data_IF_980513667776
#
_entry.id   IF_980513667776
#
_cell.length_a   1.000
_cell.length_b   1.000
_cell.length_c   1.000
_cell.angle_alpha   90.00
_cell.angle_beta   90.00
_cell.angle_gamma   90.00
#
_symmetry.space_group_name_H-M   'P 1'
#
loop_
_entity.id
_entity.type
_entity.pdbx_description
1 polymer ?
#
# COMPACT_ATOMS: atom_id res chain seq x y z
N UNK A 1 41.34 35.27 3.13
CA UNK A 1 40.59 34.71 1.85
C UNK A 1 39.99 33.28 2.26
N UNK A 2 38.45 33.65 2.85
CA UNK A 2 37.49 32.65 2.66
C UNK A 2 37.16 31.74 1.41
N UNK A 3 37.41 30.32 1.26
CA UNK A 3 36.46 29.43 0.43
C UNK A 3 34.70 29.89 0.11
N UNK A 4 34.37 29.87 -0.73
CA UNK A 4 32.76 29.82 -0.51
C UNK A 4 32.23 28.39 -0.10
N UNK A 5 31.11 27.89 0.86
CA UNK A 5 30.79 26.60 0.94
C UNK A 5 30.40 26.58 -0.68
N UNK A 6 30.45 25.52 -1.02
CA UNK A 6 29.69 24.80 -2.41
C UNK A 6 28.21 24.07 -1.65
N UNK A 7 27.84 25.16 -2.76
CA UNK A 7 26.26 24.41 -2.58
C UNK A 7 26.10 23.18 -3.67
N UNK A 8 26.30 22.38 -2.51
CA UNK A 8 25.72 20.52 -3.23
C UNK A 8 24.21 20.85 -3.49
N UNK A 9 24.12 20.87 -4.78
CA UNK A 9 22.54 20.69 -5.35
C UNK A 9 21.53 19.61 -4.69
N UNK A 10 21.04 19.78 -3.57
CA UNK A 10 19.90 19.20 -3.62
C UNK A 10 19.03 18.91 -4.87
N UNK A 11 19.11 17.80 -5.52
CA UNK A 11 18.05 17.20 -6.28
C UNK A 11 17.38 16.63 -5.27
N UNK A 12 16.14 17.64 -5.43
CA UNK A 12 14.78 16.99 -4.72
C UNK A 12 14.08 15.44 -5.02
N UNK A 13 14.76 14.54 -5.14
CA UNK A 13 13.86 13.46 -5.05
C UNK A 13 13.06 13.11 -4.18
N UNK A 14 11.59 13.63 -4.58
CA UNK A 14 10.78 13.82 -4.03
C UNK A 14 10.44 12.14 -3.49
N UNK A 15 10.76 11.34 -2.03
CA UNK A 15 9.98 10.40 -1.61
C UNK A 15 8.81 9.95 -1.73
N UNK A 16 8.75 9.30 -2.62
CA UNK A 16 7.33 8.58 -2.38
C UNK A 16 7.49 7.35 -2.06
N UNK A 17 6.33 7.28 -0.83
CA UNK A 17 5.89 6.15 -0.54
C UNK A 17 4.75 5.78 -0.86
N UNK A 18 4.70 3.75 -0.34
CA UNK A 18 3.40 3.50 -1.19
C UNK A 18 2.89 2.84 0.33
N UNK A 19 1.69 2.58 0.59
CA UNK A 19 1.37 2.09 1.65
C UNK A 19 0.84 0.35 1.07
N UNK A 20 1.35 -0.68 1.94
CA UNK A 20 1.32 -2.36 1.79
C UNK A 20 1.11 -2.22 3.08
N UNK A 21 -0.02 -3.95 3.19
CA UNK A 21 -0.73 -4.40 4.31
C UNK A 21 0.05 -5.95 4.58
N UNK A 22 0.67 -6.34 5.37
CA UNK A 22 0.34 -8.19 5.80
C UNK A 22 -1.09 -8.82 5.95
N UNK A 23 -1.40 -9.49 4.86
CA UNK A 23 -2.77 -9.77 4.75
C UNK A 23 -2.87 -11.46 5.95
N UNK A 24 -4.54 -11.56 6.43
CA UNK A 24 -3.87 -12.76 7.05
C UNK A 24 -3.67 -14.04 6.10
N UNK A 25 -3.45 -14.44 4.92
CA UNK A 25 -2.65 -15.61 4.30
C UNK A 25 -1.78 -15.37 4.34
N UNK A 26 -0.65 -14.65 5.21
CA UNK A 26 0.93 -14.12 5.04
C UNK A 26 1.35 -13.49 3.93
N UNK A 27 0.87 -13.26 2.77
CA UNK A 27 1.10 -12.21 1.92
C UNK A 27 1.01 -10.86 2.10
N UNK A 28 1.80 -9.83 1.18
CA UNK A 28 1.72 -8.92 1.10
C UNK A 28 0.67 -8.04 0.10
N UNK A 29 0.04 -7.39 0.63
CA UNK A 29 -1.65 -6.56 -0.54
C UNK A 29 -1.74 -5.17 -0.43
N UNK A 30 -2.11 -4.60 -1.19
CA UNK A 30 -2.75 -3.33 -1.02
C UNK A 30 -4.03 -3.20 -0.34
N UNK A 31 -4.31 -2.07 0.66
CA UNK A 31 -5.40 -2.02 1.27
C UNK A 31 -6.83 -2.15 -0.08
N UNK A 32 -8.09 -2.81 0.58
CA UNK A 32 -8.92 -2.88 0.11
C UNK A 32 -9.84 -4.49 0.13
N UNK A 33 -10.83 -4.58 -0.52
CA UNK A 33 -11.39 -6.19 -0.61
C UNK A 33 -12.58 -6.29 -1.63
N UNK A 34 -13.20 -6.98 -0.93
CA UNK A 34 -14.46 -7.76 -2.10
C UNK A 34 -15.35 -6.41 -2.41
N UNK A 35 -15.87 -5.85 -3.37
CA UNK A 35 -16.87 -5.02 -3.59
C UNK A 35 -18.48 -5.85 -3.83
N UNK A 36 -19.00 -5.70 -3.21
CA UNK A 36 -20.63 -6.56 -3.32
C UNK A 36 -21.26 -5.00 -4.47
N UNK A 37 -22.20 -5.77 -5.73
CA UNK A 37 -22.67 -5.08 -6.00
C UNK A 37 -24.57 -5.87 -6.07
N UNK A 38 -25.73 -5.26 -6.37
CA UNK A 38 -25.43 -4.17 -7.57
C UNK A 38 -25.70 -2.67 -7.10
N UNK A 39 -25.77 -2.74 -5.62
CA UNK A 39 -26.50 -1.60 -4.95
C UNK A 39 -25.11 -0.39 -4.84
N UNK A 40 -24.10 -0.69 -5.01
CA UNK A 40 -22.77 0.29 -5.12
C UNK A 40 -21.98 0.37 -6.15
N UNK A 41 -21.75 1.35 -6.37
CA UNK A 41 -20.22 1.49 -7.67
C UNK A 41 -18.96 1.23 -6.69
N UNK A 42 -18.02 0.55 -7.95
CA UNK A 42 -16.97 0.37 -7.70
C UNK A 42 -16.13 1.06 -6.39
N UNK A 43 -16.04 2.24 -6.64
CA UNK A 43 -15.56 3.58 -5.57
C UNK A 43 -16.29 3.49 -4.49
N UNK A 44 -17.52 3.47 -4.49
CA UNK A 44 -18.05 3.35 -2.87
C UNK A 44 -17.90 2.26 -1.96
N UNK A 45 -17.79 1.03 -2.49
CA UNK A 45 -17.43 -0.33 -2.15
C UNK A 45 -16.01 -0.25 -1.50
N UNK A 46 -14.57 0.02 -2.22
CA UNK A 46 -13.40 0.39 -2.10
C UNK A 46 -13.25 1.28 -0.96
N UNK A 47 -13.75 2.55 -0.79
CA UNK A 47 -14.09 3.48 -0.01
C UNK A 47 -14.81 3.49 1.39
N UNK A 48 -15.39 1.90 1.52
CA UNK A 48 -16.18 1.50 2.85
C UNK A 48 -14.88 0.46 3.28
N UNK A 49 -14.23 -0.47 2.23
CA UNK A 49 -13.31 -0.97 2.90
C UNK A 49 -12.11 -0.53 3.33
N UNK A 50 -11.89 0.53 2.78
CA UNK A 50 -10.49 1.17 2.92
C UNK A 50 -10.93 1.91 4.94
N UNK A 51 -12.13 2.30 4.85
CA UNK A 51 -12.54 2.50 5.70
C UNK A 51 -12.50 1.86 7.21
N UNK A 52 -12.51 0.36 6.66
CA UNK A 52 -12.83 -0.88 7.57
C UNK A 52 -11.03 -1.28 7.93
N UNK A 53 -10.41 -0.95 7.23
CA UNK A 53 -9.18 -1.43 7.20
C UNK A 53 -8.09 -0.67 7.47
N UNK A 54 -8.16 1.04 7.63
CA UNK A 54 -7.32 1.69 7.82
C UNK A 54 -7.73 3.25 8.73
N UNK A 55 -9.29 2.62 8.92
CA UNK A 55 -9.65 3.18 10.12
C UNK A 55 -10.04 4.90 10.17
N UNK A 56 -10.85 5.42 10.95
CA UNK A 56 -10.96 6.65 10.59
C UNK A 56 -10.22 7.91 9.89
N UNK A 57 -8.46 7.97 9.68
CA UNK A 57 -7.95 8.41 9.02
C UNK A 57 -8.18 8.04 7.24
N UNK A 58 -8.98 6.93 7.08
CA UNK A 58 -8.81 6.82 5.51
C UNK A 58 -10.49 8.07 5.19
N UNK A 59 -11.00 8.36 5.94
CA UNK A 59 -11.86 9.52 5.72
C UNK A 59 -11.04 10.90 5.00
N UNK A 60 -10.27 10.98 5.29
CA UNK A 60 -9.55 12.55 4.98
C UNK A 60 -9.49 12.35 3.57
N UNK A 61 -9.52 11.35 2.90
CA UNK A 61 -9.63 11.21 1.09
C UNK A 61 -10.37 10.28 1.16
N UNK A 62 -10.35 10.39 -0.54
CA UNK A 62 -11.83 9.62 -0.98
C UNK A 62 -10.91 9.05 -2.63
N UNK A 63 -11.36 7.86 -2.86
CA UNK A 63 -10.90 7.02 -3.84
C UNK A 63 -12.05 7.24 -5.48
N UNK A 64 -11.85 8.32 -6.16
CA UNK A 64 -13.20 8.30 -7.14
C UNK A 64 -12.52 7.95 -8.70
N UNK A 65 -13.01 8.02 -9.84
CA UNK A 65 -12.70 7.16 -10.51
C UNK A 65 -11.62 7.73 -11.42
N UNK A 66 -11.68 9.22 -11.00
CA UNK A 66 -10.12 9.62 -11.51
C UNK A 66 -8.98 8.62 -11.47
N UNK A 67 -8.94 8.07 -10.26
CA UNK A 67 -7.28 7.67 -9.32
C UNK A 67 -7.84 5.83 -10.00
N UNK A 68 -8.76 5.33 -10.72
CA UNK A 68 -8.84 3.87 -11.62
C UNK A 68 -7.35 4.01 -12.87
N UNK A 69 -6.62 2.65 -12.78
CA UNK A 69 -5.59 2.71 -13.45
C UNK A 69 -5.68 1.78 -14.55
N UNK A 70 -6.41 0.10 -13.71
CA UNK A 70 -6.77 -0.82 -14.84
C UNK A 70 -7.41 -2.00 -14.14
N UNK A 71 -7.35 -3.08 -14.81
CA UNK A 71 -8.35 -4.05 -14.20
C UNK A 71 -7.92 -5.12 -14.39
N UNK A 72 -7.74 -6.41 -13.77
CA UNK A 72 -6.76 -7.57 -14.38
C UNK A 72 -8.22 -8.99 -13.73
N UNK A 73 -8.01 -9.58 -14.57
CA UNK A 73 -8.90 -10.70 -14.71
C UNK A 73 -7.87 -12.08 -14.26
N UNK A 74 -8.55 -12.98 -13.23
CA UNK A 74 -7.84 -14.13 -12.93
C UNK A 74 -7.86 -14.67 -13.64
N UNK A 75 -7.01 -15.32 -14.33
CA UNK A 75 -7.33 -16.36 -15.79
C UNK A 75 -6.46 -17.58 -14.79
N UNK A 76 -6.50 -17.79 -13.64
CA UNK A 76 -5.95 -19.85 -13.41
C UNK A 76 -7.56 -20.13 -13.40
N UNK A 77 -7.45 -21.28 -14.08
CA UNK A 77 -8.56 -22.29 -14.42
C UNK A 77 -9.42 -22.76 -13.52
N UNK A 78 -8.58 -23.08 -12.32
CA UNK A 78 -9.04 -23.24 -11.11
C UNK A 78 -9.66 -22.41 -9.67
N UNK A 79 -9.49 -20.88 -10.17
CA UNK A 79 -9.26 -19.99 -9.18
C UNK A 79 -10.79 -19.24 -9.56
N UNK A 80 -11.47 -18.67 -8.94
CA UNK A 80 -12.88 -18.21 -8.76
C UNK A 80 -12.79 -16.84 -9.78
N UNK A 81 -13.69 -16.46 -10.84
CA UNK A 81 -13.79 -15.76 -11.31
C UNK A 81 -14.00 -14.28 -10.96
N UNK A 82 -12.93 -13.78 -10.39
CA UNK A 82 -12.10 -12.74 -9.91
C UNK A 82 -11.83 -11.80 -10.93
N UNK A 83 -12.11 -10.58 -11.07
CA UNK A 83 -12.11 -9.02 -11.79
C UNK A 83 -11.52 -7.73 -10.55
N UNK A 84 -9.78 -8.19 -10.60
CA UNK A 84 -9.08 -7.07 -9.81
C UNK A 84 -9.31 -5.73 -10.28
N UNK A 85 -9.91 -4.39 -9.87
CA UNK A 85 -9.47 -3.16 -9.90
C UNK A 85 -8.37 -2.55 -9.06
N UNK A 86 -7.51 -1.62 -9.91
CA UNK A 86 -6.89 -1.00 -9.21
C UNK A 86 -6.64 0.36 -9.54
N UNK A 87 -6.40 1.12 -8.26
CA UNK A 87 -6.65 2.35 -7.93
C UNK A 87 -5.26 3.39 -7.61
N UNK A 88 -5.29 4.32 -8.01
CA UNK A 88 -3.74 4.76 -6.98
C UNK A 88 -4.49 6.38 -6.44
N UNK A 89 -4.31 6.60 -5.52
CA UNK A 89 -4.37 8.02 -4.85
C UNK A 89 -3.35 8.46 -4.55
N UNK A 90 -2.96 9.68 -4.79
CA UNK A 90 -1.95 10.32 -4.35
C UNK A 90 -2.11 11.46 -2.80
N UNK A 91 -1.50 11.47 -2.02
CA UNK A 91 -2.21 12.07 -0.58
C UNK A 91 -0.35 12.46 0.08
N UNK A 92 -1.09 13.09 0.67
CA UNK A 92 0.03 14.47 1.33
C UNK A 92 0.79 13.66 2.09
N UNK A 93 1.97 13.65 2.39
CA UNK A 93 2.91 13.03 3.30
C UNK A 93 2.30 12.91 5.08
N UNK A 94 1.94 13.67 5.21
CA UNK A 94 0.62 13.63 6.84
C UNK A 94 -0.14 12.99 6.70
N UNK A 95 -1.15 13.15 6.10
CA UNK A 95 -2.13 11.83 5.37
C UNK A 95 -1.92 10.88 5.59
N UNK A 96 -0.58 10.77 4.68
CA UNK A 96 -0.28 9.21 4.78
C UNK A 96 0.26 8.08 6.19
N UNK A 97 1.23 9.37 7.03
CA UNK A 97 1.82 8.59 8.14
C UNK A 97 0.22 8.75 9.37
N UNK A 98 -1.00 9.64 8.97
CA UNK A 98 -2.05 9.42 9.66
C UNK A 98 -2.43 8.13 9.35
N UNK A 99 -3.01 7.48 8.41
CA UNK A 99 -3.40 6.30 8.25
C UNK A 99 -2.34 5.05 8.46
N UNK A 100 -1.27 5.61 8.54
CA UNK A 100 -0.07 4.42 9.56
C UNK A 100 -0.52 4.02 10.54
N UNK A 101 -0.66 5.08 11.08
CA UNK A 101 -0.76 5.42 12.71
C UNK A 101 -2.14 4.82 12.78
N UNK A 102 -2.77 5.10 12.38
CA UNK A 102 -4.83 4.94 12.64
C UNK A 102 -4.64 3.38 12.11
N UNK A 103 -4.30 2.80 11.23
CA UNK A 103 -4.58 1.36 10.47
C UNK A 103 -4.40 0.53 12.25
N UNK A 104 -3.51 0.55 12.94
CA UNK A 104 -3.66 -0.63 13.61
C UNK A 104 -4.68 -0.37 14.79
N UNK A 105 -6.02 0.65 14.44
CA UNK A 105 -7.17 0.34 15.50
C UNK A 105 -8.36 0.90 14.53
N UNK A 106 -8.07 0.10 13.62
CA UNK A 106 -9.03 0.16 12.08
C UNK A 106 -9.79 -1.06 12.79
N UNK A 107 -11.04 -1.40 11.91
CA UNK A 107 -12.12 -2.67 12.58
C UNK A 107 -11.13 -3.92 12.44
N UNK A 108 -10.54 -4.01 11.38
CA UNK A 108 -10.02 -5.45 10.34
C UNK A 108 -8.53 -5.34 10.90
N UNK A 109 -7.98 -4.42 12.08
CA UNK A 109 -6.47 -4.97 12.58
C UNK A 109 -6.73 -6.06 13.46
N UNK A 110 -5.55 -6.64 13.25
CA UNK A 110 -5.32 -8.23 13.99
C UNK A 110 -6.48 -9.14 13.17
N UNK A 111 -7.49 -9.14 12.02
CA UNK A 111 -8.57 -9.92 11.68
C UNK A 111 -7.96 -11.02 10.23
N UNK A 112 -8.30 -9.58 9.51
CA UNK A 112 -7.44 -9.71 8.00
C UNK A 112 -6.49 -8.74 7.21
N UNK A 113 -5.97 -8.07 8.36
CA UNK A 113 -5.09 -6.81 7.95
C UNK A 113 -3.58 -6.50 9.33
N UNK A 114 -2.37 -7.52 8.76
CA UNK A 114 -1.18 -7.18 9.63
C UNK A 114 -0.84 -5.88 9.13
N UNK A 115 0.85 -5.43 10.01
CA UNK A 115 1.18 -4.18 9.82
C UNK A 115 1.60 -3.74 8.87
N UNK A 116 1.32 -2.28 8.69
CA UNK A 116 1.77 -1.46 7.22
C UNK A 116 3.13 -1.49 7.13
N UNK A 117 3.61 -1.89 5.89
CA UNK A 117 5.42 -1.75 5.72
C UNK A 117 5.22 -0.77 4.57
N UNK A 118 6.67 0.27 4.50
CA UNK A 118 7.20 0.87 3.83
C UNK A 118 7.83 0.19 2.92
N UNK A 119 7.99 -0.97 1.76
CA UNK A 119 9.11 -0.56 1.20
C UNK A 119 10.34 0.60 1.04
N UNK A 120 11.48 0.31 1.58
CA UNK A 120 12.58 1.43 1.45
C UNK A 120 12.76 1.75 -0.17
N UNK A 121 13.35 3.11 -0.89
CA UNK A 121 13.38 3.17 -1.66
C UNK A 121 14.87 2.56 -2.89
N UNK A 122 15.72 2.27 -1.92
CA UNK A 122 17.18 1.41 -1.86
C UNK A 122 17.07 0.13 -1.00
N UNK A 123 16.17 -0.72 -1.51
CA UNK A 123 16.86 -1.59 -0.27
C UNK A 123 18.20 -2.34 -0.46
N UNK A 124 19.13 -2.30 0.71
CA UNK A 124 20.13 -3.56 1.10
C UNK A 124 19.44 -4.33 1.53
N UNK A 125 20.43 -5.92 1.43
CA UNK A 125 19.99 -7.14 1.18
C UNK A 125 20.29 -6.52 3.00
N UNK A 126 19.39 -7.57 3.69
CA UNK A 126 19.07 -8.10 5.02
C UNK A 126 20.70 -8.45 5.90
N UNK A 127 20.96 -8.17 6.63
CA UNK A 127 22.25 -9.19 7.47
C UNK A 127 21.75 -10.82 7.30
N UNK A 128 22.71 -11.42 7.15
CA UNK A 128 22.60 -13.14 7.03
C UNK A 128 21.77 -13.75 8.05
N UNK A 129 21.96 -13.51 9.15
CA UNK A 129 21.42 -13.73 10.43
C UNK A 129 20.15 -13.45 10.87
N UNK A 130 19.53 -12.61 10.32
CA UNK A 130 18.03 -12.08 10.35
C UNK A 130 17.10 -13.05 10.16
N UNK A 131 15.99 -13.44 10.92
CA UNK A 131 14.98 -14.45 9.94
C UNK A 131 14.45 -14.12 8.38
N UNK A 132 14.70 -12.70 8.35
CA UNK A 132 14.36 -12.76 7.28
C UNK A 132 14.99 -12.97 5.80
N UNK A 133 16.46 -13.22 6.12
CA UNK A 133 17.43 -13.66 4.65
C UNK A 133 17.14 -14.56 4.24
N UNK A 134 16.07 -15.73 4.36
CA UNK A 134 16.03 -16.72 3.81
C UNK A 134 14.73 -16.02 2.22
N UNK A 135 14.40 -14.99 2.62
CA UNK A 135 13.17 -14.34 1.80
C UNK A 135 14.06 -13.42 0.34
N UNK A 136 15.03 -12.88 0.64
CA UNK A 136 16.01 -12.18 -0.53
C UNK A 136 16.88 -13.19 -1.58
N UNK A 137 16.67 -14.59 -1.09
CA UNK A 137 17.02 -15.48 -2.37
C UNK A 137 16.47 -15.89 -3.22
N UNK A 138 15.88 -15.13 -4.31
CA UNK A 138 14.83 -14.41 -4.94
C UNK A 138 15.15 -13.53 -6.45
N UNK A 139 16.35 -13.53 -6.58
CA UNK A 139 16.94 -13.05 -8.05
C UNK A 139 18.08 -13.69 -7.88
N UNK A 140 18.48 -14.60 -9.52
CA UNK A 140 19.13 -15.04 -10.46
C UNK A 140 18.90 -16.05 -11.06
N UNK A 141 17.68 -16.26 -12.03
CA UNK A 141 17.88 -18.01 -12.71
C UNK A 141 17.10 -17.15 -13.85
#
# INVERSE_FOLDING_TARGET
MGEPPSTVGRRSTEERRSTMQMRFDGRLGFPGGFVHFPDQSLEDGLNQELLEELGEAATAFRVERADYRNSYVSSASSAPRVVAHFYIKSLPLEQLKAVERGAPLAQDHGLEVGPVWEPPSHARPPPKASPWASWWSGSLG
#
